data_IF_632619013176
#
_entry.id   IF_632619013176
#
_cell.length_a   1.000
_cell.length_b   1.000
_cell.length_c   1.000
_cell.angle_alpha   90.00
_cell.angle_beta   90.00
_cell.angle_gamma   90.00
#
_symmetry.space_group_name_H-M   'P 1'
#
loop_
_entity.id
_entity.type
_entity.pdbx_description
1 polymer ?
#
# COMPACT_ATOMS: atom_id res chain seq x y z
N UNK A 1 13.41 -0.74 15.09
CA UNK A 1 13.28 -1.89 14.33
C UNK A 1 11.69 -1.91 13.13
N UNK A 2 12.19 -2.53 11.87
CA UNK A 2 10.73 -2.23 10.86
C UNK A 2 10.09 -3.19 10.65
N UNK A 3 9.02 -3.74 10.92
CA UNK A 3 8.09 -4.67 10.61
C UNK A 3 7.69 -4.37 8.81
N UNK A 4 8.00 -5.31 8.01
CA UNK A 4 7.04 -5.42 6.79
C UNK A 4 5.74 -6.43 6.83
N UNK A 5 4.66 -6.20 6.96
CA UNK A 5 3.61 -7.23 6.53
C UNK A 5 3.81 -7.61 5.13
N UNK A 6 3.62 -8.83 4.66
CA UNK A 6 3.06 -9.31 3.42
C UNK A 6 1.51 -8.98 2.90
N UNK A 7 1.14 -8.92 1.88
CA UNK A 7 0.06 -8.59 1.04
C UNK A 7 -1.20 -8.87 1.96
N UNK A 8 -1.89 -7.96 2.35
CA UNK A 8 -3.03 -7.49 3.26
C UNK A 8 -4.11 -7.44 2.83
N UNK A 9 -4.79 -7.17 1.35
CA UNK A 9 -5.42 -7.59 0.67
C UNK A 9 -5.85 -8.92 0.48
N UNK A 10 -6.60 -8.97 -0.63
CA UNK A 10 -7.27 -10.12 -0.98
C UNK A 10 -6.06 -11.21 -1.47
N UNK A 11 -6.58 -12.50 -0.93
CA UNK A 11 -5.48 -13.74 -1.85
C UNK A 11 -6.17 -13.92 -3.02
N UNK A 12 -5.19 -15.04 -3.90
CA UNK A 12 -5.75 -16.09 -4.77
C UNK A 12 -6.23 -17.52 -4.05
N UNK A 13 -6.98 -17.68 -4.40
CA UNK A 13 -7.74 -19.04 -4.35
C UNK A 13 -6.73 -20.42 -4.52
N UNK A 14 -5.91 -20.43 -5.70
CA UNK A 14 -5.03 -21.00 -6.04
C UNK A 14 -3.86 -21.15 -4.72
N UNK A 15 -2.71 -22.25 -4.65
CA UNK A 15 -2.23 -22.27 -3.60
C UNK A 15 -0.49 -21.68 -3.90
N UNK A 16 -0.35 -22.14 -5.73
CA UNK A 16 0.61 -22.12 -5.93
C UNK A 16 0.90 -20.50 -6.18
N UNK A 17 -0.33 -19.80 -6.56
CA UNK A 17 -0.41 -18.53 -6.79
C UNK A 17 -0.32 -17.69 -5.50
N UNK A 18 -0.82 -17.92 -4.22
CA UNK A 18 -0.79 -17.27 -3.00
C UNK A 18 1.06 -17.71 -2.33
N UNK A 19 1.43 -18.47 -2.73
CA UNK A 19 2.83 -18.78 -2.31
C UNK A 19 3.52 -17.83 -3.22
N UNK A 20 3.30 -17.35 -4.87
CA UNK A 20 4.21 -16.30 -5.51
C UNK A 20 3.84 -14.74 -4.71
N UNK A 21 2.68 -14.66 -3.86
CA UNK A 21 2.52 -13.32 -3.08
C UNK A 21 3.28 -13.49 -2.23
N UNK A 22 2.91 -14.45 -1.22
CA UNK A 22 4.14 -14.76 -0.20
C UNK A 22 5.44 -14.32 -0.30
N UNK A 23 6.66 -14.96 -1.83
CA UNK A 23 7.33 -14.72 -1.88
C UNK A 23 7.60 -13.83 -2.60
N UNK A 24 6.83 -13.34 -3.22
CA UNK A 24 7.20 -11.80 -3.65
C UNK A 24 7.05 -10.57 -2.26
N UNK A 25 5.70 -10.78 -1.31
CA UNK A 25 6.21 -9.97 -0.22
C UNK A 25 7.62 -10.56 1.12
N UNK A 26 7.82 -11.46 0.55
CA UNK A 26 9.49 -11.37 1.38
C UNK A 26 10.31 -11.23 0.65
N UNK A 27 10.70 -11.28 -0.53
CA UNK A 27 11.58 -10.16 -1.58
C UNK A 27 11.37 -9.18 -1.29
N UNK A 28 10.34 -7.93 -1.42
CA UNK A 28 10.17 -6.82 -1.03
C UNK A 28 10.86 -6.39 0.70
N UNK A 29 10.11 -7.61 1.23
CA UNK A 29 10.66 -7.08 2.85
C UNK A 29 12.25 -7.34 3.31
N UNK A 30 13.14 -8.21 2.36
CA UNK A 30 14.46 -8.28 2.34
C UNK A 30 15.17 -7.50 2.03
N UNK A 31 14.59 -6.90 0.93
CA UNK A 31 15.35 -6.00 -0.26
C UNK A 31 15.30 -4.97 0.60
N UNK A 32 13.79 -4.13 0.95
CA UNK A 32 13.67 -3.18 1.57
C UNK A 32 14.44 -2.72 3.60
N UNK A 33 15.23 -3.87 3.63
CA UNK A 33 15.77 -3.49 4.90
C UNK A 33 15.11 -4.44 6.16
N UNK A 34 13.53 -4.92 5.93
CA UNK A 34 12.68 -4.85 7.26
C UNK A 34 13.56 -6.03 8.49
N UNK A 35 13.37 -5.76 9.30
CA UNK A 35 13.86 -6.04 10.57
C UNK A 35 12.94 -7.27 10.80
N UNK A 36 11.71 -7.40 10.92
CA UNK A 36 10.50 -8.38 11.09
C UNK A 36 9.81 -8.80 9.61
N UNK A 37 9.26 -9.88 9.31
CA UNK A 37 8.12 -9.90 8.28
C UNK A 37 7.17 -10.71 9.12
N UNK A 38 5.84 -10.60 8.47
CA UNK A 38 4.91 -11.07 9.24
C UNK A 38 4.20 -12.08 7.71
N UNK A 39 4.10 -13.17 8.23
CA UNK A 39 4.36 -14.09 7.40
C UNK A 39 2.90 -14.51 7.36
N UNK A 40 2.10 -14.69 5.11
CA UNK A 40 0.86 -15.42 5.35
C UNK A 40 0.94 -16.72 4.71
N UNK A 41 0.07 -17.27 4.49
CA UNK A 41 -0.50 -18.97 4.24
C UNK A 41 -0.95 -19.05 3.40
N UNK A 42 -1.04 -20.09 2.25
CA UNK A 42 -1.57 -20.20 1.07
C UNK A 42 -3.24 -20.82 1.10
N UNK A 43 -3.07 -20.26 2.68
CA UNK A 43 -4.75 -20.74 3.08
C UNK A 43 -5.98 -19.09 3.39
N UNK A 44 -5.01 -17.97 3.35
CA UNK A 44 -5.30 -16.54 2.85
C UNK A 44 -6.69 -16.34 2.39
N UNK A 45 -6.70 -17.53 1.64
CA UNK A 45 -8.20 -16.72 0.77
C UNK A 45 -9.67 -17.62 1.20
N UNK A 46 -9.13 -18.44 2.25
CA UNK A 46 -9.95 -19.56 2.63
C UNK A 46 -10.84 -18.96 3.72
N UNK A 47 -10.23 -18.88 5.10
CA UNK A 47 -10.14 -18.57 6.51
C UNK A 47 -8.30 -18.78 7.02
N UNK A 48 -8.95 -19.31 8.63
CA UNK A 48 -7.98 -19.16 9.59
C UNK A 48 -7.00 -20.52 8.91
N UNK A 49 -5.76 -20.53 9.11
CA UNK A 49 -4.56 -21.74 8.39
C UNK A 49 -4.37 -22.58 9.19
N UNK A 50 -4.27 -24.36 8.87
CA UNK A 50 -3.80 -25.06 9.47
C UNK A 50 -2.32 -24.83 9.80
N UNK A 51 -1.75 -25.39 10.87
CA UNK A 51 -0.45 -24.88 11.35
C UNK A 51 0.29 -26.26 10.21
N UNK A 52 0.08 -26.72 9.16
CA UNK A 52 1.01 -27.05 8.15
C UNK A 52 0.69 -26.42 6.84
N UNK A 53 -0.42 -25.19 6.62
CA UNK A 53 -0.28 -24.18 6.06
C UNK A 53 0.72 -22.70 6.40
N UNK A 54 0.61 -22.87 7.55
CA UNK A 54 0.70 -21.99 8.53
C UNK A 54 2.93 -22.46 8.06
N UNK A 55 3.30 -23.22 8.75
CA UNK A 55 4.42 -23.89 8.32
C UNK A 55 4.89 -23.50 7.03
N UNK A 56 4.50 -23.81 5.80
CA UNK A 56 4.68 -23.95 4.67
C UNK A 56 4.82 -22.28 4.37
N UNK A 57 4.42 -21.51 4.47
CA UNK A 57 4.07 -19.85 4.55
C UNK A 57 5.38 -19.19 5.13
N UNK A 58 6.06 -19.98 6.50
CA UNK A 58 7.64 -19.45 6.71
C UNK A 58 8.34 -20.30 6.70
N UNK A 59 8.37 -21.52 6.13
CA UNK A 59 9.20 -22.17 5.10
C UNK A 59 10.07 -21.33 4.03
N UNK A 60 8.82 -21.08 3.07
CA UNK A 60 8.96 -20.21 2.14
C UNK A 60 9.18 -18.69 1.99
N UNK A 61 8.61 -18.02 3.16
CA UNK A 61 8.98 -16.69 2.83
C UNK A 61 11.04 -16.73 3.71
N UNK A 62 11.21 -17.62 4.63
CA UNK A 62 12.99 -18.01 5.17
C UNK A 62 13.36 -18.50 3.80
N UNK A 63 13.02 -19.28 3.08
CA UNK A 63 14.12 -19.18 1.58
C UNK A 63 14.25 -18.30 1.09
N UNK A 64 13.24 -17.42 0.53
CA UNK A 64 13.44 -16.05 -0.15
C UNK A 64 14.12 -15.15 0.73
N UNK A 65 13.64 -14.83 2.14
CA UNK A 65 14.87 -13.77 2.79
C UNK A 65 16.60 -14.20 2.45
N UNK A 66 16.76 -15.38 2.84
CA UNK A 66 17.63 -16.42 2.69
C UNK A 66 18.71 -15.96 1.00
N UNK A 67 17.60 -16.23 0.47
CA UNK A 67 18.06 -15.73 -1.55
C UNK A 67 18.10 -14.33 -1.29
N UNK A 68 18.09 -13.22 -0.98
CA UNK A 68 17.56 -12.36 -1.22
C UNK A 68 18.82 -11.31 0.25
N UNK A 69 19.59 -11.88 0.98
CA UNK A 69 19.84 -11.25 2.40
C UNK A 69 21.44 -10.43 1.90
N UNK A 70 22.08 -11.02 1.28
CA UNK A 70 23.08 -10.12 0.46
C UNK A 70 23.10 -9.44 -0.80
N UNK A 71 21.52 -8.79 -0.89
CA UNK A 71 21.43 -7.75 -1.90
C UNK A 71 21.04 -6.52 -1.05
N UNK A 72 21.45 -5.67 -2.34
CA UNK A 72 21.16 -3.88 -1.61
C UNK A 72 20.37 -3.91 -2.25
N UNK A 73 19.47 -2.70 -1.87
CA UNK A 73 18.61 -1.74 -3.32
C UNK A 73 18.90 -0.27 -2.84
N UNK A 74 20.56 0.11 -3.12
CA UNK A 74 21.22 1.28 -2.74
C UNK A 74 21.37 1.91 -4.28
N UNK A 75 20.95 3.22 -3.98
CA UNK A 75 21.18 4.04 -5.17
C UNK A 75 20.67 4.37 -6.43
N UNK A 76 19.38 3.43 -6.33
CA UNK A 76 17.92 4.05 -7.65
C UNK A 76 17.63 5.29 -7.30
N UNK A 77 17.87 6.34 -7.94
CA UNK A 77 17.04 7.29 -8.77
C UNK A 77 15.74 7.84 -8.32
N UNK A 78 15.05 6.60 -9.10
CA UNK A 78 13.39 6.14 -8.93
C UNK A 78 13.27 6.25 -7.07
N UNK A 79 13.84 5.33 -6.60
CA UNK A 79 13.82 5.48 -5.11
C UNK A 79 13.65 6.06 -4.12
N UNK A 80 14.97 7.08 -4.48
CA UNK A 80 15.05 8.44 -3.97
C UNK A 80 13.86 9.28 -3.92
N UNK A 81 13.29 9.34 -5.52
CA UNK A 81 12.60 10.37 -5.66
C UNK A 81 11.18 10.24 -5.23
N UNK A 82 11.00 8.68 -4.73
CA UNK A 82 9.68 8.13 -4.41
C UNK A 82 9.49 8.27 -2.65
N UNK A 83 10.47 8.05 -1.94
CA UNK A 83 10.81 8.28 -0.50
C UNK A 83 10.98 10.10 -0.31
N UNK A 84 11.49 10.80 -1.23
CA UNK A 84 10.83 12.33 -1.22
C UNK A 84 9.37 12.77 -0.84
N UNK A 85 9.10 12.38 -1.53
CA UNK A 85 7.42 12.38 -2.08
C UNK A 85 6.73 11.95 -0.55
N UNK A 86 6.87 10.77 -0.54
CA UNK A 86 6.52 9.84 0.63
C UNK A 86 7.10 10.86 1.98
N UNK A 87 8.18 11.57 2.29
CA UNK A 87 8.77 12.09 3.33
C UNK A 87 7.95 13.54 3.40
N UNK A 88 7.79 14.60 1.69
CA UNK A 88 6.78 15.56 2.17
C UNK A 88 5.24 15.67 2.40
N UNK A 89 4.72 14.21 1.64
CA UNK A 89 3.44 13.98 2.33
C UNK A 89 3.05 14.15 3.57
N UNK A 90 3.91 12.82 4.39
CA UNK A 90 3.82 12.42 5.56
C UNK A 90 4.00 13.86 5.83
N UNK A 91 5.32 14.42 6.13
CA UNK A 91 5.22 15.92 7.05
C UNK A 91 4.55 16.34 6.99
N UNK A 92 3.32 16.89 5.79
CA UNK A 92 2.11 17.75 5.82
C UNK A 92 1.51 17.28 6.70
N UNK A 93 0.82 15.90 6.92
CA UNK A 93 0.13 15.63 7.84
C UNK A 93 0.71 15.50 9.26
N UNK A 94 1.91 15.60 9.48
CA UNK A 94 1.78 15.51 10.80
C UNK A 94 1.99 16.84 11.22
N UNK A 95 2.48 18.11 10.51
CA UNK A 95 1.99 19.23 10.62
C UNK A 95 1.14 19.65 10.88
N UNK A 96 0.25 19.34 10.29
CA UNK A 96 -1.38 19.75 10.26
C UNK A 96 -2.13 19.11 11.71
N UNK A 97 -1.53 17.65 12.12
CA UNK A 97 -2.38 17.39 13.41
C UNK A 97 -1.46 17.61 14.51
N UNK A 98 -0.17 18.18 14.28
CA UNK A 98 0.40 18.93 15.42
C UNK A 98 -0.25 20.46 15.64
N UNK A 99 -0.47 21.39 14.57
CA UNK A 99 -0.86 22.33 14.51
C UNK A 99 -2.03 22.39 15.34
N UNK A 100 -3.14 21.75 14.48
CA UNK A 100 -4.31 20.92 15.06
C UNK A 100 -4.21 20.72 16.70
N UNK A 101 -3.42 20.45 17.33
CA UNK A 101 -3.06 19.87 18.59
C UNK A 101 -2.59 21.21 19.49
N UNK A 102 -2.11 22.21 19.03
CA UNK A 102 -1.21 23.34 19.29
C UNK A 102 -0.40 22.61 19.88
N UNK A 103 0.53 21.46 19.53
CA UNK A 103 1.75 21.13 19.81
C UNK A 103 1.43 19.87 21.02
N UNK A 104 0.33 19.63 20.93
CA UNK A 104 -0.57 18.14 21.73
C UNK A 104 -0.22 17.62 20.61
N UNK A 105 0.49 15.98 20.56
CA UNK A 105 -0.09 15.38 19.30
C UNK A 105 -1.72 14.39 19.42
N UNK A 106 -1.94 13.74 20.72
CA UNK A 106 -3.11 13.41 21.24
C UNK A 106 -4.20 14.30 20.77
N UNK A 107 -4.58 15.44 21.31
CA UNK A 107 -5.43 16.10 20.92
C UNK A 107 -5.27 16.58 19.48
N UNK A 108 -4.17 16.77 18.74
CA UNK A 108 -4.20 17.05 17.49
C UNK A 108 -4.53 15.44 16.52
N UNK A 109 -4.41 14.62 16.81
CA UNK A 109 -5.13 13.46 16.40
C UNK A 109 -5.93 13.41 16.49
N UNK A 110 -7.25 13.02 17.00
CA UNK A 110 -9.12 13.53 17.74
C UNK A 110 -8.96 14.28 16.73
N UNK A 111 -8.94 15.12 16.65
CA UNK A 111 -9.15 16.75 16.05
C UNK A 111 -8.43 16.49 14.54
N UNK A 112 -7.66 15.98 14.44
CA UNK A 112 -7.13 15.44 12.61
C UNK A 112 -8.16 14.55 11.62
N UNK A 113 -8.66 14.00 12.43
CA UNK A 113 -9.64 12.27 12.31
C UNK A 113 -11.16 13.47 11.93
N UNK A 114 -11.26 14.24 12.86
CA UNK A 114 -12.74 15.14 12.91
C UNK A 114 -12.73 16.40 11.69
N UNK A 115 -11.56 16.93 11.68
CA UNK A 115 -11.43 17.62 10.50
C UNK A 115 -11.01 17.23 8.92
N UNK A 116 -10.70 15.48 8.86
CA UNK A 116 -9.73 14.46 7.60
C UNK A 116 -8.62 15.01 7.35
N UNK A 117 -8.21 15.53 8.13
CA UNK A 117 -6.42 15.77 7.32
C UNK A 117 -5.88 14.71 8.29
N UNK A 118 -6.50 13.69 9.29
CA UNK A 118 -6.16 12.32 8.90
C UNK A 118 -7.61 11.42 8.40
N UNK A 119 -7.16 10.43 7.21
CA UNK A 119 -8.04 9.66 6.72
C UNK A 119 -7.35 8.26 6.76
N UNK A 120 -8.64 7.40 6.32
CA UNK A 120 -8.13 5.81 6.19
C UNK A 120 -8.80 5.52 5.56
N UNK A 121 -8.14 4.71 4.42
CA UNK A 121 -9.22 3.78 3.17
C UNK A 121 -9.71 2.93 3.85
N UNK A 122 -11.21 3.25 3.55
CA UNK A 122 -12.37 1.88 3.96
C UNK A 122 -12.22 1.39 5.10
N UNK A 123 -12.20 2.68 6.52
CA UNK A 123 -12.33 2.29 7.80
C UNK A 123 -13.59 2.14 8.09
N UNK A 124 -14.06 0.92 9.25
CA UNK A 124 -15.45 1.11 9.18
C UNK A 124 -15.94 1.82 10.73
N UNK A 125 -14.55 3.03 11.63
CA UNK A 125 -15.13 3.44 12.23
C UNK A 125 -15.87 5.22 11.79
N UNK A 126 -16.64 5.33 12.25
CA UNK A 126 -17.37 6.03 12.16
C UNK A 126 -16.54 7.61 12.44
N UNK A 127 -15.89 7.89 12.96
CA UNK A 127 -14.89 9.04 13.09
C UNK A 127 -13.96 9.09 11.91
N UNK A 128 -13.88 8.47 10.81
CA UNK A 128 -13.29 8.22 10.04
C UNK A 128 -14.06 9.43 9.03
N UNK A 129 -13.45 10.40 8.09
CA UNK A 129 -14.20 10.93 6.76
C UNK A 129 -14.02 10.09 5.89
N UNK A 130 -13.86 9.24 5.28
CA UNK A 130 -13.64 8.28 4.25
C UNK A 130 -13.74 9.07 2.58
N UNK A 131 -13.20 9.73 2.76
CA UNK A 131 -13.07 10.79 1.59
C UNK A 131 -11.70 10.17 0.36
N UNK A 132 -10.74 10.22 1.00
CA UNK A 132 -9.70 9.76 0.62
C UNK A 132 -9.88 8.15 -0.22
N UNK A 133 -9.54 8.47 -1.36
CA UNK A 133 -9.55 7.53 -2.16
C UNK A 133 -8.57 6.85 -2.87
N UNK A 134 -7.69 5.73 -2.62
CA UNK A 134 -6.31 5.75 -3.17
C UNK A 134 -7.27 4.63 -4.34
N UNK A 135 -5.80 4.52 -5.20
CA UNK A 135 -5.94 3.51 -6.50
C UNK A 135 -4.21 3.47 -7.05
N UNK A 136 -4.25 2.59 -7.65
CA UNK A 136 -2.45 2.47 -8.60
C UNK A 136 -2.44 3.31 -9.59
N UNK A 137 -1.27 3.57 -10.04
CA UNK A 137 -0.97 4.88 -10.56
C UNK A 137 -0.27 3.38 -12.09
N UNK A 138 0.04 3.55 -13.21
CA UNK A 138 0.27 2.51 -14.17
C UNK A 138 1.57 1.38 -13.95
N UNK A 139 2.09 2.04 -12.59
CA UNK A 139 3.18 0.98 -12.57
C UNK A 139 2.96 0.43 -11.26
N UNK A 140 2.12 0.05 -10.85
CA UNK A 140 1.39 -0.43 -9.45
C UNK A 140 1.23 0.21 -8.39
N UNK A 141 2.22 1.24 -8.32
CA UNK A 141 2.35 2.29 -7.10
C UNK A 141 1.28 3.23 -6.23
N UNK A 142 0.55 2.88 -5.50
CA UNK A 142 -0.67 3.37 -4.88
C UNK A 142 -0.37 4.81 -5.10
N UNK A 143 -1.51 5.47 -5.28
CA UNK A 143 -1.65 7.11 -5.34
C UNK A 143 -2.95 7.81 -4.95
N UNK A 144 -3.55 8.57 -5.04
CA UNK A 144 -4.60 9.01 -4.89
C UNK A 144 -5.56 9.72 -5.48
N UNK A 145 -6.35 8.83 -6.06
CA UNK A 145 -7.23 9.27 -7.05
C UNK A 145 -8.37 10.50 -6.56
N UNK A 146 -8.65 10.91 -4.80
CA UNK A 146 -9.10 11.42 -4.32
C UNK A 146 -8.37 12.00 -2.94
N UNK A 147 -7.66 13.11 -2.64
CA UNK A 147 -6.97 13.33 -1.33
C UNK A 147 -8.30 13.90 -0.24
N UNK A 148 -9.23 14.14 -0.82
CA UNK A 148 -9.77 14.53 0.50
C UNK A 148 -9.75 15.52 1.04
N UNK A 149 -9.66 15.95 2.44
CA UNK A 149 -9.07 16.97 3.72
C UNK A 149 -7.91 16.98 3.84
N UNK A 150 -6.75 15.82 2.98
CA UNK A 150 -5.63 15.85 3.23
C UNK A 150 -4.92 16.80 3.03
N UNK A 151 -3.93 17.68 4.03
CA UNK A 151 -3.25 18.94 3.97
C UNK A 151 -1.88 18.81 2.65
N UNK A 152 -2.42 18.13 1.45
CA UNK A 152 -1.40 18.35 0.56
C UNK A 152 -1.35 19.42 -0.50
N UNK A 153 0.14 19.92 -0.68
CA UNK A 153 0.12 20.80 -1.69
C UNK A 153 0.00 20.64 -2.85
N UNK A 154 -0.20 21.66 -3.52
CA UNK A 154 -0.90 21.53 -4.83
C UNK A 154 0.28 20.76 -5.64
N UNK A 155 1.83 20.97 -5.59
CA UNK A 155 2.41 19.90 -6.51
C UNK A 155 2.35 18.73 -5.97
N UNK A 156 2.28 17.92 -5.20
CA UNK A 156 1.71 16.79 -4.34
C UNK A 156 0.50 16.29 -5.31
N UNK A 157 -0.58 17.03 -4.91
CA UNK A 157 -1.65 16.43 -5.72
C UNK A 157 -1.76 16.40 -7.17
N UNK A 158 -0.88 17.45 -7.90
CA UNK A 158 -0.13 17.75 -8.81
C UNK A 158 0.50 15.95 -9.13
N UNK A 159 1.38 15.68 -8.71
CA UNK A 159 2.15 14.57 -8.60
C UNK A 159 1.32 13.17 -8.46
N UNK A 160 -0.03 13.27 -7.52
CA UNK A 160 -0.90 12.29 -7.72
C UNK A 160 -1.81 11.78 -9.17
N UNK A 161 -2.50 12.94 -9.47
CA UNK A 161 -3.02 13.44 -11.08
C UNK A 161 -2.38 13.23 -11.77
N UNK A 162 -0.92 13.36 -12.11
CA UNK A 162 -0.64 12.82 -13.67
C UNK A 162 0.30 11.39 -13.15
N UNK A 163 0.83 10.56 -12.26
CA UNK A 163 0.53 9.65 -12.35
C UNK A 163 -0.42 8.52 -12.78
N UNK A 164 -1.90 9.23 -11.75
CA UNK A 164 -3.11 8.84 -12.71
C UNK A 164 -3.71 8.70 -14.32
N UNK A 165 -3.30 9.94 -14.84
CA UNK A 165 -3.42 10.40 -16.20
C UNK A 165 -2.68 9.28 -17.15
N UNK A 166 -1.21 9.13 -16.50
CA UNK A 166 -0.20 7.95 -17.27
C UNK A 166 -0.84 7.12 -17.28
N UNK A 167 -1.67 5.73 -16.34
CA UNK A 167 -2.53 4.92 -16.35
C UNK A 167 -3.44 5.48 -17.38
N UNK A 168 -4.34 6.00 -17.22
CA UNK A 168 -5.30 6.30 -17.87
C UNK A 168 -5.64 6.54 -19.53
N UNK A 169 -4.08 7.03 -19.81
CA UNK A 169 -3.58 7.03 -20.92
C UNK A 169 -3.70 5.24 -21.89
N UNK A 170 -3.01 4.88 -21.10
CA UNK A 170 -2.55 3.63 -21.07
C UNK A 170 -3.73 2.58 -20.97
N UNK A 171 -4.34 3.05 -20.40
CA UNK A 171 -5.65 1.64 -20.44
C UNK A 171 -6.83 2.46 -21.51
N UNK A 172 -6.90 3.29 -22.01
CA UNK A 172 -7.71 4.42 -22.57
C UNK A 172 -9.22 4.65 -22.06
N UNK A 173 -9.46 4.89 -20.68
CA UNK A 173 -10.10 5.19 -19.97
C UNK A 173 -9.60 6.24 -18.77
N UNK A 174 -10.87 6.97 -18.22
CA UNK A 174 -10.34 8.00 -17.72
C UNK A 174 -9.78 7.52 -16.40
N UNK A 175 -9.32 7.72 -15.03
CA UNK A 175 -9.11 7.27 -13.70
C UNK A 175 -10.42 7.80 -12.96
N UNK A 176 -10.68 6.45 -12.48
CA UNK A 176 -12.27 6.39 -12.05
C UNK A 176 -12.64 5.49 -10.93
N UNK A 177 -13.14 5.71 -9.99
CA UNK A 177 -13.74 4.65 -9.10
C UNK A 177 -13.50 3.45 -9.26
N UNK A 178 -14.05 2.98 -10.75
CA UNK A 178 -14.09 1.31 -11.21
C UNK A 178 -12.50 0.90 -11.36
N UNK A 179 -11.66 2.04 -11.27
CA UNK A 179 -10.26 1.06 -11.64
C UNK A 179 -9.82 1.01 -9.56
N UNK A 180 -10.46 1.33 -8.96
CA UNK A 180 -10.41 1.64 -7.92
C UNK A 180 -10.51 -0.33 -7.21
N UNK A 181 -11.79 -0.44 -7.81
CA UNK A 181 -12.88 -1.82 -7.63
C UNK A 181 -11.67 -3.06 -8.24
N UNK A 182 -11.53 -2.80 -9.48
CA UNK A 182 -10.21 -3.38 -10.11
C UNK A 182 -9.58 -3.54 -9.66
N UNK A 183 -8.75 -2.90 -9.20
CA UNK A 183 -7.43 -2.78 -8.00
C UNK A 183 -7.68 -3.78 -7.23
N UNK A 184 -9.09 -3.95 -6.26
CA UNK A 184 -9.06 -4.42 -5.27
C UNK A 184 -8.70 -5.92 -5.36
N UNK A 185 -9.75 -6.45 -6.64
CA UNK A 185 -9.35 -7.99 -6.67
C UNK A 185 -8.27 -8.41 -7.81
N UNK A 186 -7.23 -7.45 -8.29
CA UNK A 186 -6.03 -7.32 -8.80
C UNK A 186 -5.53 -8.78 -8.32
N UNK A 187 -4.99 -8.81 -7.23
CA UNK A 187 -4.04 -9.96 -6.79
C UNK A 187 -5.28 -11.35 -7.03
N UNK A 188 -5.78 -11.21 -6.13
CA UNK A 188 -7.07 -12.26 -6.00
C UNK A 188 -7.16 -12.93 -7.74
N UNK A 189 -6.88 -12.10 -8.49
CA UNK A 189 -6.91 -12.37 -9.89
C UNK A 189 -5.38 -12.52 -10.78
N UNK A 190 -4.20 -12.39 -9.82
CA UNK A 190 -3.10 -12.89 -10.20
C UNK A 190 -2.45 -11.71 -10.82
N UNK A 191 -3.08 -10.46 -10.97
CA UNK A 191 -2.40 -9.09 -11.25
C UNK A 191 -2.13 -8.23 -9.74
N UNK A 192 -1.27 -7.73 -9.96
CA UNK A 192 -0.60 -6.39 -9.48
C UNK A 192 -1.99 -5.02 -9.77
N UNK A 193 -1.86 -4.74 -10.89
CA UNK A 193 -3.01 -3.54 -11.41
C UNK A 193 -3.64 -4.48 -12.42
N UNK A 194 -5.27 -4.09 -11.47
CA UNK A 194 -6.92 -4.07 -12.25
C UNK A 194 -6.71 -3.58 -13.29
N UNK A 195 -5.88 -4.17 -14.22
CA UNK A 195 -6.59 -3.78 -15.94
C UNK A 195 -7.66 -4.15 -16.41
N UNK A 196 -8.55 -3.48 -17.19
CA UNK A 196 -9.91 -3.53 -18.00
C UNK A 196 -9.04 -4.97 -19.05
N UNK A 197 -10.34 -6.23 -19.16
CA UNK A 197 -10.23 -7.17 -19.85
C UNK A 197 -9.91 -6.65 -21.06
N UNK A 198 -9.39 -7.23 -22.06
CA UNK A 198 -9.77 -6.96 -23.51
C UNK A 198 -10.60 -7.75 -24.19
#
# INVERSE_FOLDING_TARGET
TKVFHQWMGGFPQNEAEAFAVISWGAAAAGLGGATKVIVKTPHEAYGIPTKEANALGLRATKQILNMVKDQKLTEIELIEKEIDIIKEETKSILEAVLNLGNGDIAIGLVRGFEAGVIDIPFAPSRFTKGKIIPVRDNNGSIRLLNVGNLPFSKKIRNFHKQKLEERGKAENRKPSFKMVVDDIYAISRGYLVGRPEK
#
